data_IF_626160521959
#
_entry.id   IF_626160521959
#
_cell.length_a   1.000
_cell.length_b   1.000
_cell.length_c   1.000
_cell.angle_alpha   90.00
_cell.angle_beta   90.00
_cell.angle_gamma   90.00
#
_symmetry.space_group_name_H-M   'P 1'
#
loop_
_entity.id
_entity.type
_entity.pdbx_description
1 polymer ?
#
# COMPACT_ATOMS: atom_id res chain seq x y z
N UNK A 1 14.83 -12.55 -7.44
CA UNK A 1 13.73 -11.85 -6.73
C UNK A 1 13.78 -10.52 -7.38
N UNK A 2 12.57 -9.81 -7.69
CA UNK A 2 12.13 -8.13 -8.34
C UNK A 2 11.69 -7.43 -7.06
N UNK A 3 12.29 -6.06 -7.33
CA UNK A 3 11.90 -5.43 -5.86
C UNK A 3 12.05 -4.07 -6.80
N UNK A 4 11.69 -3.09 -5.95
CA UNK A 4 12.11 -1.68 -5.68
C UNK A 4 12.02 -0.63 -4.95
N UNK A 5 12.56 0.38 -4.89
CA UNK A 5 12.34 1.85 -3.94
C UNK A 5 11.43 2.20 -4.15
N UNK A 6 10.55 2.30 -5.18
CA UNK A 6 9.01 3.28 -5.36
C UNK A 6 8.07 3.15 -4.31
N UNK A 7 7.95 1.88 -3.54
CA UNK A 7 6.67 1.81 -2.55
C UNK A 7 7.32 2.28 -1.18
N UNK A 8 8.73 2.09 -0.97
CA UNK A 8 9.41 2.39 0.20
C UNK A 8 9.66 3.95 0.59
N UNK A 9 9.80 4.46 -0.69
CA UNK A 9 9.75 5.89 -0.55
C UNK A 9 9.10 6.73 -1.12
N UNK A 10 8.10 6.47 -1.59
CA UNK A 10 6.76 6.91 -2.18
C UNK A 10 7.36 7.61 -3.31
N UNK A 11 8.06 7.26 -3.87
CA UNK A 11 8.48 7.80 -5.39
C UNK A 11 7.98 6.53 -6.63
N UNK A 12 6.95 6.58 -6.86
CA UNK A 12 6.39 5.77 -7.89
C UNK A 12 6.51 6.00 -9.55
N UNK A 13 6.11 7.17 -9.58
CA UNK A 13 6.37 8.38 -10.47
C UNK A 13 7.10 8.67 -11.36
N UNK A 14 8.31 8.47 -10.51
CA UNK A 14 9.75 8.39 -10.91
C UNK A 14 10.23 7.02 -11.50
N UNK A 15 9.01 6.04 -11.12
CA UNK A 15 9.51 4.58 -12.08
C UNK A 15 10.81 4.10 -11.48
N UNK A 16 11.13 2.66 -12.16
CA UNK A 16 12.32 2.08 -11.55
C UNK A 16 12.16 0.92 -10.85
N UNK A 17 12.32 -0.20 -11.15
CA UNK A 17 12.47 -1.91 -10.32
C UNK A 17 13.47 -2.72 -11.02
N UNK A 18 13.65 -3.31 -10.08
CA UNK A 18 15.48 -4.01 -10.79
C UNK A 18 14.74 -5.86 -10.17
N UNK A 19 15.64 -6.55 -10.76
CA UNK A 19 15.80 -8.12 -10.35
C UNK A 19 17.22 -8.66 -10.51
N UNK A 20 16.88 -9.10 -8.97
CA UNK A 20 18.59 -10.03 -9.40
C UNK A 20 17.84 -11.45 -9.73
N UNK A 21 18.74 -11.83 -10.66
CA UNK A 21 18.22 -13.29 -11.60
C UNK A 21 19.72 -13.63 -11.28
N UNK A 22 20.37 -14.89 -10.03
CA UNK A 22 21.57 -15.39 -10.44
C UNK A 22 21.94 -16.77 -10.91
N UNK A 23 20.74 -16.90 -11.86
CA UNK A 23 21.26 -18.19 -12.93
C UNK A 23 21.16 -16.70 -14.47
N UNK A 24 22.46 -17.61 -14.72
CA UNK A 24 23.06 -16.65 -15.93
C UNK A 24 22.12 -17.09 -16.98
N UNK A 25 21.67 -17.86 -17.40
CA UNK A 25 20.86 -18.54 -18.86
C UNK A 25 19.61 -18.00 -18.79
N UNK A 26 18.93 -17.59 -17.20
CA UNK A 26 17.42 -17.02 -17.19
C UNK A 26 17.55 -15.36 -17.19
N UNK A 27 18.68 -14.88 -16.31
CA UNK A 27 19.35 -13.29 -16.59
C UNK A 27 19.08 -13.29 -18.34
N UNK A 28 19.91 -14.03 -18.69
CA UNK A 28 20.55 -13.61 -20.17
C UNK A 28 19.46 -13.71 -21.46
N UNK A 29 18.43 -14.62 -20.89
CA UNK A 29 17.47 -14.80 -22.05
C UNK A 29 16.19 -13.32 -21.33
N UNK A 30 16.01 -13.17 -20.10
CA UNK A 30 15.23 -11.95 -19.50
C UNK A 30 15.82 -10.78 -20.48
N UNK A 31 17.18 -10.89 -20.25
CA UNK A 31 17.78 -9.27 -21.15
C UNK A 31 17.40 -9.11 -22.58
N UNK A 32 17.77 -10.79 -23.12
CA UNK A 32 17.18 -10.56 -24.56
C UNK A 32 15.86 -10.35 -25.12
N UNK A 33 14.73 -11.18 -24.43
CA UNK A 33 13.60 -10.19 -24.42
C UNK A 33 13.24 -8.82 -24.26
N UNK A 34 13.83 -8.04 -23.37
CA UNK A 34 13.68 -7.02 -22.75
C UNK A 34 14.39 -6.29 -23.40
N UNK A 35 15.19 -6.00 -24.33
CA UNK A 35 15.72 -5.47 -25.35
C UNK A 35 15.31 -5.84 -26.85
N UNK A 36 15.41 -7.17 -27.13
CA UNK A 36 14.54 -7.76 -28.37
C UNK A 36 13.18 -7.56 -28.88
N UNK A 37 12.39 -7.82 -27.48
CA UNK A 37 10.74 -7.72 -27.47
C UNK A 37 10.50 -5.98 -27.31
N UNK A 38 10.45 -5.38 -26.06
CA UNK A 38 9.93 -4.88 -25.12
C UNK A 38 10.93 -3.20 -25.93
N UNK A 39 12.15 -3.40 -26.20
CA UNK A 39 13.01 -2.15 -26.64
C UNK A 39 13.16 -1.57 -25.25
N UNK A 40 13.55 -2.35 -24.38
CA UNK A 40 13.70 -1.70 -23.29
C UNK A 40 14.95 -1.48 -22.83
N UNK A 41 16.31 -0.31 -22.76
CA UNK A 41 17.52 -0.77 -22.96
C UNK A 41 18.36 -0.13 -21.68
N UNK A 42 17.53 0.64 -21.05
CA UNK A 42 18.22 1.77 -20.11
C UNK A 42 16.90 2.03 -19.08
N UNK A 43 16.93 2.12 -17.86
CA UNK A 43 16.39 2.93 -16.90
C UNK A 43 16.81 4.78 -17.21
N UNK A 44 15.28 5.15 -17.21
CA UNK A 44 15.96 6.87 -16.95
C UNK A 44 16.59 7.58 -15.47
N UNK A 45 17.43 8.52 -16.25
CA UNK A 45 18.39 9.55 -15.46
C UNK A 45 17.71 9.12 -14.01
N UNK A 46 16.69 9.98 -14.35
CA UNK A 46 15.83 10.31 -13.06
C UNK A 46 15.35 9.14 -11.79
N UNK A 47 14.97 8.23 -12.40
CA UNK A 47 14.80 6.85 -11.83
C UNK A 47 16.15 6.32 -10.96
N UNK A 48 17.24 6.19 -11.63
CA UNK A 48 18.45 5.95 -11.09
C UNK A 48 18.77 6.98 -10.09
N UNK A 49 18.69 8.44 -10.27
CA UNK A 49 19.05 9.04 -9.05
C UNK A 49 18.53 9.25 -8.29
N UNK A 50 17.25 8.95 -8.16
CA UNK A 50 16.06 8.88 -7.37
C UNK A 50 16.24 7.71 -5.77
N UNK A 51 16.79 6.45 -6.87
CA UNK A 51 17.05 5.09 -5.93
C UNK A 51 18.43 5.45 -5.20
N UNK A 52 19.18 6.11 -6.12
CA UNK A 52 20.46 6.17 -5.31
C UNK A 52 20.62 6.51 -4.31
N UNK A 53 19.46 8.50 -4.61
CA UNK A 53 19.14 9.02 -3.30
C UNK A 53 18.92 8.40 -1.71
N UNK A 54 17.69 7.23 -2.14
CA UNK A 54 16.92 6.86 -1.35
C UNK A 54 17.65 5.78 -0.50
N UNK A 55 18.49 4.74 -1.33
CA UNK A 55 19.62 4.04 -0.57
C UNK A 55 20.22 4.31 0.11
N UNK A 56 21.02 5.18 0.04
CA UNK A 56 22.00 6.34 0.48
C UNK A 56 21.44 6.59 1.88
N UNK A 57 20.55 7.52 1.46
CA UNK A 57 20.26 8.66 2.87
C UNK A 57 18.82 8.51 3.01
N UNK A 58 17.70 7.74 2.85
CA UNK A 58 16.88 7.39 3.06
C UNK A 58 16.22 6.82 4.44
N UNK A 59 17.33 5.39 5.06
CA UNK A 59 17.45 5.29 5.73
C UNK A 59 16.36 5.26 7.18
N UNK A 60 16.97 6.60 7.62
CA UNK A 60 16.67 7.51 8.92
C UNK A 60 15.22 7.77 8.81
N UNK A 61 14.75 8.31 7.68
CA UNK A 61 13.14 8.72 7.00
C UNK A 61 12.11 7.33 6.80
N UNK A 62 12.61 6.59 6.54
CA UNK A 62 12.08 4.92 6.44
C UNK A 62 11.74 4.62 7.47
N UNK A 63 12.87 4.56 8.30
CA UNK A 63 13.04 3.80 9.92
C UNK A 63 11.59 4.75 10.46
N UNK A 64 11.74 6.47 10.50
CA UNK A 64 10.33 7.56 11.28
C UNK A 64 9.51 6.75 10.39
N UNK A 65 9.47 6.48 9.54
CA UNK A 65 7.67 6.54 8.66
C UNK A 65 7.62 4.97 8.98
N UNK A 66 8.26 4.43 9.04
CA UNK A 66 7.72 2.66 10.22
C UNK A 66 7.17 3.07 10.92
N UNK A 67 7.70 3.62 12.13
CA UNK A 67 7.02 3.76 13.58
C UNK A 67 5.61 4.55 12.94
N UNK A 68 5.63 5.39 12.22
CA UNK A 68 4.17 6.27 12.00
C UNK A 68 3.36 5.84 11.41
N UNK A 69 3.37 4.75 10.58
CA UNK A 69 2.74 3.56 9.58
C UNK A 69 2.35 3.02 10.67
N UNK A 70 2.90 1.80 11.50
CA UNK A 70 2.77 1.42 13.06
C UNK A 70 1.19 1.93 13.96
N UNK A 71 1.50 3.17 14.25
CA UNK A 71 1.02 3.86 15.36
C UNK A 71 -0.73 3.90 14.42
N UNK A 72 -0.43 4.42 13.38
CA UNK A 72 -1.84 4.69 12.68
C UNK A 72 -2.68 3.47 12.36
N UNK A 73 -1.71 2.35 11.88
CA UNK A 73 -2.27 1.09 11.96
C UNK A 73 -2.74 0.20 13.53
N UNK A 74 -1.85 0.40 14.77
CA UNK A 74 -2.59 0.54 16.10
C UNK A 74 -3.65 0.79 16.12
N UNK A 75 -3.87 2.90 15.84
CA UNK A 75 -5.29 3.29 16.05
C UNK A 75 -6.33 2.86 15.13
N UNK A 76 -6.21 2.58 14.21
CA UNK A 76 -7.37 1.89 13.51
C UNK A 76 -7.77 0.66 14.18
N UNK A 77 -6.88 -0.15 14.36
CA UNK A 77 -7.08 -1.49 15.16
C UNK A 77 -7.86 -1.39 16.00
N UNK A 78 -7.66 -0.52 17.44
CA UNK A 78 -8.15 -0.42 18.47
C UNK A 78 -9.76 0.51 18.21
N UNK A 79 -9.97 1.12 17.65
CA UNK A 79 -11.19 2.08 16.74
C UNK A 79 -12.23 1.18 16.52
N UNK A 80 -11.68 0.18 15.31
CA UNK A 80 -12.44 -0.70 14.29
C UNK A 80 -12.40 -1.73 15.35
N UNK A 81 -11.68 -2.36 16.67
CA UNK A 81 -12.27 -3.73 17.14
C UNK A 81 -13.10 -3.31 18.73
N UNK A 82 -12.91 -1.73 18.94
CA UNK A 82 -13.79 -1.63 20.18
C UNK A 82 -15.38 -1.10 19.51
N UNK A 83 -15.23 -0.74 18.17
CA UNK A 83 -16.69 -0.47 17.48
C UNK A 83 -17.42 -1.69 17.43
N UNK A 84 -16.60 -2.49 16.59
CA UNK A 84 -17.29 -3.51 15.95
C UNK A 84 -16.10 -5.07 16.59
N UNK A 85 -16.51 -5.05 17.37
CA UNK A 85 -15.71 -6.36 18.16
C UNK A 85 -15.86 -8.04 17.18
N UNK A 86 -16.90 -8.10 16.85
CA UNK A 86 -17.28 -9.19 16.02
C UNK A 86 -15.85 -8.91 14.41
N UNK A 87 -15.54 -7.99 13.86
CA UNK A 87 -14.18 -7.63 12.94
C UNK A 87 -13.11 -8.42 13.64
N UNK A 88 -12.57 -8.33 15.08
CA UNK A 88 -11.78 -9.52 15.44
C UNK A 88 -10.23 -8.67 14.86
N UNK A 89 -10.33 -7.18 13.66
CA UNK A 89 -9.10 -6.61 12.89
C UNK A 89 -7.33 -7.19 13.55
N UNK A 90 -7.39 -7.48 12.58
CA UNK A 90 -5.41 -7.93 13.12
C UNK A 90 -4.60 -6.77 12.46
N UNK A 91 -3.72 -6.34 12.71
CA UNK A 91 -2.47 -5.33 11.86
C UNK A 91 -1.53 -6.33 11.10
N UNK A 92 -1.61 -6.27 9.71
CA UNK A 92 -1.29 -6.40 8.81
C UNK A 92 0.48 -6.72 9.37
N UNK A 93 1.29 -7.35 8.89
CA UNK A 93 2.44 -7.47 9.30
C UNK A 93 3.99 -6.90 8.40
N UNK A 94 2.79 -6.75 7.27
CA UNK A 94 3.71 -5.46 6.23
C UNK A 94 3.03 -4.59 5.78
N UNK A 95 3.00 -3.72 4.55
CA UNK A 95 2.89 -2.77 3.95
C UNK A 95 2.13 -2.11 5.36
N UNK A 96 1.85 -0.72 4.27
CA UNK A 96 1.01 0.67 4.84
C UNK A 96 -0.60 0.23 4.30
N UNK A 97 -1.12 -0.87 3.92
CA UNK A 97 -2.52 -0.94 3.45
C UNK A 97 -3.21 -1.72 4.37
N UNK A 98 -4.52 -1.21 5.42
CA UNK A 98 -5.44 -1.87 5.78
C UNK A 98 -6.07 -2.59 4.99
N UNK A 99 -6.29 -4.12 5.11
CA UNK A 99 -7.26 -4.72 4.56
C UNK A 99 -8.32 -4.93 5.73
N UNK A 100 -9.52 -4.42 5.82
CA UNK A 100 -11.03 -4.98 6.31
C UNK A 100 -11.86 -5.92 5.83
N UNK A 101 -11.63 -6.75 6.26
CA UNK A 101 -12.99 -8.01 6.21
C UNK A 101 -14.24 -7.54 7.07
N UNK A 102 -15.05 -7.01 5.82
CA UNK A 102 -16.25 -6.48 6.91
C UNK A 102 -17.42 -7.67 6.33
N UNK A 103 -17.06 -8.60 6.40
CA UNK A 103 -18.14 -9.73 5.76
C UNK A 103 -19.19 -10.12 7.43
N UNK A 104 -18.47 -10.21 8.39
CA UNK A 104 -18.93 -10.01 9.79
C UNK A 104 -20.23 -9.57 10.37
N UNK A 105 -19.84 -7.61 9.57
CA UNK A 105 -21.12 -6.94 9.40
C UNK A 105 -22.75 -7.49 8.84
N UNK A 106 -21.95 -8.25 8.21
CA UNK A 106 -22.94 -7.94 6.92
C UNK A 106 -23.62 -6.95 6.18
N UNK A 107 -22.72 -6.20 5.70
CA UNK A 107 -22.86 -4.47 5.20
C UNK A 107 -23.23 -5.04 3.70
N UNK A 108 -23.80 -4.11 3.22
CA UNK A 108 -23.55 -4.24 1.60
C UNK A 108 -22.96 -3.86 0.68
N UNK A 109 -22.04 -3.65 -0.30
CA UNK A 109 -20.78 -3.59 -0.43
C UNK A 109 -20.95 -2.04 -1.36
N UNK A 110 -22.30 -2.04 -1.84
CA UNK A 110 -22.91 -0.40 -2.60
C UNK A 110 -23.26 0.25 -1.66
N UNK A 111 -24.10 -0.08 -0.57
CA UNK A 111 -24.22 0.91 0.18
C UNK A 111 -23.08 1.34 0.85
N UNK A 112 -22.08 0.61 1.23
CA UNK A 112 -20.77 1.00 1.84
C UNK A 112 -20.15 1.89 1.33
N UNK A 113 -19.96 1.46 -0.15
CA UNK A 113 -19.04 2.43 -0.60
C UNK A 113 -19.45 3.77 -1.36
N UNK A 114 -20.92 4.08 -1.24
CA UNK A 114 -21.79 4.81 -1.60
C UNK A 114 -21.67 5.86 -0.12
N UNK A 115 -22.13 5.20 0.95
CA UNK A 115 -21.88 6.14 2.28
C UNK A 115 -20.45 6.43 2.19
N UNK A 116 -19.39 5.67 2.39
CA UNK A 116 -18.08 6.24 2.21
C UNK A 116 -17.82 7.36 1.70
N UNK A 117 -17.85 7.49 0.11
CA UNK A 117 -17.32 8.13 -0.57
C UNK A 117 -18.76 9.62 -0.67
N UNK A 118 -19.97 9.39 -0.63
CA UNK A 118 -20.90 10.44 -0.75
C UNK A 118 -21.30 10.93 0.68
N UNK A 119 -21.09 10.71 1.70
CA UNK A 119 -20.93 11.36 3.01
C UNK A 119 -19.92 11.48 3.97
N UNK A 120 -18.94 10.32 3.72
CA UNK A 120 -17.77 10.32 4.66
C UNK A 120 -17.17 11.24 3.91
N UNK A 121 -17.17 11.16 2.51
CA UNK A 121 -15.81 11.89 1.82
C UNK A 121 -14.05 10.87 2.15
N UNK A 122 -15.06 9.69 2.29
CA UNK A 122 -13.56 8.77 1.74
C UNK A 122 -13.56 7.93 1.20
N UNK A 123 -12.45 8.05 0.14
CA UNK A 123 -12.51 7.02 -0.80
C UNK A 123 -12.04 5.82 -0.65
N UNK A 124 -12.41 4.92 -0.98
CA UNK A 124 -12.07 2.91 -0.78
C UNK A 124 -11.87 2.42 -1.77
N UNK A 125 -10.58 1.30 -1.74
CA UNK A 125 -10.60 0.68 -2.60
C UNK A 125 -11.53 -0.62 -2.63
N UNK A 126 -12.41 -0.95 -3.63
CA UNK A 126 -13.51 -2.51 -3.52
C UNK A 126 -12.07 -3.59 -3.20
N UNK A 127 -12.28 -4.28 -2.48
CA UNK A 127 -11.55 -5.88 -2.44
C UNK A 127 -11.20 -5.69 -4.56
N UNK A 128 -10.01 -6.13 -4.66
CA UNK A 128 -9.94 -7.08 -5.87
C UNK A 128 -11.43 -8.00 -6.41
N UNK A 129 -11.54 -8.04 -7.54
CA UNK A 129 -12.81 -8.52 -7.84
C UNK A 129 -12.56 -10.33 -7.24
N UNK A 130 -11.66 -10.98 -6.67
CA UNK A 130 -11.31 -12.43 -5.78
C UNK A 130 -12.11 -11.93 -4.52
N UNK A 131 -11.87 -10.99 -4.29
CA UNK A 131 -12.64 -11.10 -2.59
C UNK A 131 -13.37 -9.36 -2.58
N UNK A 132 -14.87 -10.06 -2.64
CA UNK A 132 -15.90 -9.44 -2.10
C UNK A 132 -15.63 -9.03 -0.66
N UNK A 133 -16.65 -7.62 -0.12
CA UNK A 133 -16.93 -7.50 1.25
C UNK A 133 -15.47 -7.14 1.82
N UNK A 134 -14.26 -6.82 1.05
CA UNK A 134 -13.18 -6.37 1.72
C UNK A 134 -12.87 -5.23 1.36
N UNK A 135 -12.40 -4.00 1.95
CA UNK A 135 -11.81 -2.73 1.75
C UNK A 135 -10.52 -2.53 2.23
N UNK A 136 -9.94 -1.96 1.23
CA UNK A 136 -8.64 -1.40 1.56
C UNK A 136 -8.46 -0.25 1.42
N UNK A 137 -7.27 0.55 2.99
CA UNK A 137 -7.64 1.37 3.02
C UNK A 137 -5.88 1.90 3.23
N UNK A 138 -4.91 3.10 2.44
CA UNK A 138 -3.62 3.24 2.91
C UNK A 138 -3.52 4.23 3.90
N UNK A 139 -2.52 3.68 4.86
CA UNK A 139 -2.53 4.67 6.37
C UNK A 139 -1.15 5.57 6.18
N UNK A 140 -0.78 5.76 4.85
CA UNK A 140 0.31 6.55 4.81
C UNK A 140 0.14 7.94 4.78
N UNK A 141 -0.92 8.50 5.31
CA UNK A 141 -1.83 9.72 5.07
C UNK A 141 -1.66 10.43 6.58
N UNK A 142 -1.77 11.88 6.88
CA UNK A 142 -1.22 12.32 8.07
C UNK A 142 -2.62 11.89 8.80
N UNK A 143 -1.83 11.66 10.30
CA UNK A 143 -2.49 10.75 11.41
C UNK A 143 -3.96 11.90 11.78
N UNK A 144 -4.04 13.34 11.20
CA UNK A 144 -5.43 14.03 12.12
C UNK A 144 -6.08 13.61 10.53
N UNK A 145 -6.16 13.02 9.51
CA UNK A 145 -6.61 12.47 8.29
C UNK A 145 -7.36 11.23 8.80
N UNK A 146 -6.25 10.41 9.24
CA UNK A 146 -6.78 8.68 9.90
C UNK A 146 -7.71 9.05 11.66
N UNK A 147 -7.32 9.64 12.06
CA UNK A 147 -7.98 10.28 13.01
C UNK A 147 -9.50 10.92 12.90
N UNK A 148 -9.84 11.43 11.51
CA UNK A 148 -11.27 11.82 11.24
C UNK A 148 -12.21 10.65 10.67
N UNK A 149 -11.58 9.23 10.65
CA UNK A 149 -12.16 8.20 10.37
C UNK A 149 -12.92 8.08 11.68
N UNK A 150 -12.80 8.31 13.09
CA UNK A 150 -13.69 8.19 14.14
C UNK A 150 -15.05 8.71 13.62
N UNK A 151 -15.53 9.99 12.64
CA UNK A 151 -16.72 10.10 12.81
C UNK A 151 -17.35 9.49 11.64
N UNK A 152 -16.40 8.58 10.66
CA UNK A 152 -16.97 8.10 9.62
C UNK A 152 -17.70 6.75 10.00
N UNK A 153 -17.01 5.79 11.03
CA UNK A 153 -17.28 5.10 11.56
C UNK A 153 -18.33 4.71 12.86
N UNK A 154 -18.27 5.68 13.67
CA UNK A 154 -18.76 5.93 15.22
C UNK A 154 -19.83 6.83 15.57
N UNK A 155 -19.66 7.48 14.44
CA UNK A 155 -21.03 8.49 14.89
C UNK A 155 -21.99 8.01 13.59
#
# INVERSE_FOLDING_TARGET
MLTSGSKSFNIPALTGAYGIIENSSSRDAYLSALKGRDGLSSPSVLALTAHIAAYQQGAPWLDALRVYLKDNLTYISDKMNAAFPELNWQIPQSTYLAWLDLRPLNIDDNALQKALIEQEKVAIMPGIPMVKKVVVLSVSMPAAHVRNWKKVWLD
#
